data_IF_085279772468
#
_entry.id   IF_085279772468
#
_cell.length_a   1.000
_cell.length_b   1.000
_cell.length_c   1.000
_cell.angle_alpha   90.00
_cell.angle_beta   90.00
_cell.angle_gamma   90.00
#
_symmetry.space_group_name_H-M   'P 1'
#
loop_
_entity.id
_entity.type
_entity.pdbx_description
1 polymer ?
#
# COMPACT_ATOMS: atom_id res chain seq x y z
N UNK A 1 1.09 -37.73 -68.20
CA UNK A 1 1.94 -37.02 -67.19
C UNK A 1 1.17 -35.61 -66.58
N UNK A 2 0.38 -35.84 -65.39
CA UNK A 2 -0.04 -34.45 -65.04
C UNK A 2 0.56 -33.85 -63.83
N UNK A 3 1.08 -32.73 -64.06
CA UNK A 3 1.85 -31.82 -62.78
C UNK A 3 0.63 -31.17 -61.96
N UNK A 4 0.56 -31.51 -60.44
CA UNK A 4 -0.44 -31.73 -59.59
C UNK A 4 0.69 -30.18 -59.20
N UNK A 5 -0.03 -29.05 -59.23
CA UNK A 5 0.55 -27.71 -58.30
C UNK A 5 0.00 -27.62 -56.81
N UNK A 6 0.80 -27.95 -55.77
CA UNK A 6 0.46 -27.43 -54.34
C UNK A 6 1.07 -26.01 -54.19
N UNK A 7 -0.57 -25.61 -53.85
CA UNK A 7 0.19 -24.15 -53.44
C UNK A 7 -0.23 -24.25 -51.85
N UNK A 8 0.95 -23.94 -51.03
CA UNK A 8 1.20 -24.01 -49.54
C UNK A 8 0.70 -22.66 -49.57
N UNK A 9 -0.69 -22.65 -48.50
CA UNK A 9 -1.25 -20.91 -47.79
C UNK A 9 -0.65 -21.17 -46.51
N UNK A 10 0.95 -20.55 -46.39
CA UNK A 10 1.07 -20.13 -45.20
C UNK A 10 0.05 -19.00 -44.18
N UNK A 11 -0.69 -19.49 -43.06
CA UNK A 11 -0.74 -18.70 -42.47
C UNK A 11 -0.37 -18.08 -41.13
N UNK A 12 -0.25 -16.97 -41.33
CA UNK A 12 0.60 -15.51 -41.20
C UNK A 12 -0.53 -15.91 -39.77
N UNK A 13 -0.77 -16.28 -38.58
CA UNK A 13 -1.19 -15.86 -37.66
C UNK A 13 -0.02 -14.42 -37.00
N UNK A 14 -0.66 -13.47 -37.27
CA UNK A 14 -0.38 -12.25 -36.49
C UNK A 14 -1.29 -12.31 -35.17
N UNK A 15 -0.27 -12.75 -34.39
CA UNK A 15 -0.69 -12.27 -32.79
C UNK A 15 -0.29 -10.90 -32.85
N UNK A 16 -1.62 -9.99 -32.49
CA UNK A 16 -1.68 -9.04 -32.03
C UNK A 16 -1.31 -9.28 -30.33
N UNK A 17 -0.22 -9.14 -30.10
CA UNK A 17 0.34 -8.53 -28.78
C UNK A 17 -0.31 -7.17 -28.57
N UNK A 18 -1.96 -6.81 -28.26
CA UNK A 18 -2.03 -6.19 -27.02
C UNK A 18 -1.35 -5.46 -26.44
N UNK A 19 -0.39 -4.47 -26.69
CA UNK A 19 0.54 -3.45 -25.86
C UNK A 19 -0.40 -3.20 -24.62
N UNK A 20 -0.60 -3.63 -23.61
CA UNK A 20 -1.53 -3.16 -22.49
C UNK A 20 -1.19 -1.67 -21.92
N UNK A 21 -1.73 -0.92 -22.76
CA UNK A 21 -1.94 0.43 -22.47
C UNK A 21 -2.63 0.66 -21.29
N UNK A 22 -1.61 1.19 -20.51
CA UNK A 22 -1.84 1.82 -18.83
C UNK A 22 -3.20 2.77 -19.03
N UNK A 23 -4.34 2.79 -18.56
CA UNK A 23 -5.47 3.78 -18.50
C UNK A 23 -4.94 5.10 -18.04
N UNK A 24 -4.69 6.00 -18.83
CA UNK A 24 -4.67 7.38 -18.06
C UNK A 24 -6.09 7.79 -16.90
N UNK A 25 -5.29 8.66 -16.04
CA UNK A 25 -5.87 9.45 -15.27
C UNK A 25 -7.07 10.76 -15.59
N UNK A 26 -8.77 10.38 -15.04
CA UNK A 26 -9.68 11.39 -16.24
C UNK A 26 -9.21 12.76 -14.74
N UNK A 27 -10.14 13.64 -15.50
CA UNK A 27 -10.38 15.04 -14.83
C UNK A 27 -10.98 14.43 -13.56
N UNK A 28 -11.17 15.00 -12.47
CA UNK A 28 -11.71 15.18 -11.31
C UNK A 28 -11.54 13.53 -10.49
N UNK A 29 -10.65 12.99 -10.88
CA UNK A 29 -10.14 11.79 -10.37
C UNK A 29 -8.98 12.04 -8.98
N UNK A 30 -9.35 11.25 -8.05
CA UNK A 30 -8.48 11.74 -6.78
C UNK A 30 -7.41 10.85 -7.25
N UNK A 31 -5.68 11.98 -7.13
CA UNK A 31 -4.62 11.45 -7.19
C UNK A 31 -3.97 11.55 -6.20
N UNK A 32 -3.87 10.47 -5.69
CA UNK A 32 -3.06 10.45 -4.51
C UNK A 32 -1.70 9.11 -4.68
N UNK A 33 -0.73 8.78 -4.45
CA UNK A 33 0.32 7.93 -4.09
C UNK A 33 0.36 7.53 -2.81
N UNK A 34 0.32 6.09 -2.13
CA UNK A 34 0.29 5.32 -1.41
C UNK A 34 -0.58 5.30 -0.34
N UNK A 35 -1.94 4.93 -0.49
CA UNK A 35 -3.17 5.33 -0.24
C UNK A 35 -3.37 4.34 0.91
N UNK A 36 -4.02 5.13 1.80
CA UNK A 36 -4.18 4.88 3.46
C UNK A 36 -5.61 5.24 3.93
N UNK A 37 -6.55 4.74 4.38
CA UNK A 37 -7.62 4.76 5.09
C UNK A 37 -8.42 4.25 6.07
N UNK A 38 -8.53 5.32 6.91
CA UNK A 38 -9.09 5.04 7.73
C UNK A 38 -10.88 5.18 7.64
N UNK A 39 -11.64 4.02 8.54
CA UNK A 39 -13.03 4.10 8.47
C UNK A 39 -13.41 4.61 10.55
N UNK A 40 -13.86 5.60 10.66
CA UNK A 40 -14.27 6.48 11.98
C UNK A 40 -15.55 6.73 11.48
N UNK A 41 -16.42 6.94 12.53
CA UNK A 41 -18.04 6.95 12.76
C UNK A 41 -18.61 7.60 11.39
N UNK A 42 -18.58 6.12 10.67
CA UNK A 42 -18.96 6.07 9.45
C UNK A 42 -18.92 7.04 8.09
N UNK A 43 -17.24 7.63 8.33
CA UNK A 43 -17.01 8.63 7.48
C UNK A 43 -15.43 7.37 7.03
N UNK A 44 -15.43 7.83 5.70
CA UNK A 44 -14.06 7.28 5.28
C UNK A 44 -12.85 8.01 5.61
N UNK A 45 -11.90 8.49 5.67
CA UNK A 45 -10.63 9.46 5.62
C UNK A 45 -9.52 8.94 4.78
N UNK A 46 -9.23 9.40 3.69
CA UNK A 46 -7.60 8.95 2.90
C UNK A 46 -6.49 9.50 3.23
N UNK A 47 -5.81 9.65 3.49
CA UNK A 47 -4.38 9.92 3.15
C UNK A 47 -3.11 9.51 2.12
N UNK A 48 -2.68 10.05 1.96
CA UNK A 48 -1.83 9.78 0.71
C UNK A 48 -0.74 11.06 0.50
N UNK A 49 0.70 10.24 -0.06
CA UNK A 49 1.83 10.84 -0.51
C UNK A 49 1.10 12.09 -1.66
N UNK A 50 1.30 13.48 -1.55
CA UNK A 50 0.73 14.33 -2.60
C UNK A 50 1.33 15.72 -2.44
N UNK A 51 1.31 16.44 -1.33
CA UNK A 51 1.83 17.25 -0.49
C UNK A 51 3.41 17.45 -0.25
N UNK A 52 4.11 19.02 -0.69
CA UNK A 52 5.92 18.63 -0.44
C UNK A 52 6.00 19.29 0.94
N UNK A 53 5.16 19.79 1.58
CA UNK A 53 4.96 20.50 2.99
C UNK A 53 4.12 19.54 3.53
N UNK A 54 3.70 18.31 3.64
CA UNK A 54 3.31 17.43 4.77
C UNK A 54 2.16 16.62 4.09
N UNK A 55 0.76 16.27 4.48
CA UNK A 55 0.28 14.99 4.82
C UNK A 55 -1.35 15.73 4.40
N UNK A 56 -1.62 15.29 2.82
CA UNK A 56 -3.28 15.55 2.70
C UNK A 56 -4.03 14.82 3.22
N UNK A 57 -5.48 15.03 3.63
CA UNK A 57 -6.71 14.19 3.94
C UNK A 57 -7.99 14.46 3.24
N UNK A 58 -8.59 13.34 2.89
CA UNK A 58 -9.78 13.78 2.52
C UNK A 58 -11.08 13.12 2.56
N UNK A 59 -12.15 13.07 3.07
CA UNK A 59 -13.41 12.75 3.52
C UNK A 59 -14.34 11.93 2.62
N UNK A 60 -14.87 10.97 2.78
CA UNK A 60 -16.38 10.27 1.96
C UNK A 60 -16.97 9.55 3.10
N UNK A 61 -18.14 9.37 2.32
CA UNK A 61 -19.19 8.35 3.05
C UNK A 61 -19.34 7.84 2.29
N UNK A 62 -19.15 7.35 1.20
CA UNK A 62 -19.32 6.10 -0.48
C UNK A 62 -17.75 5.51 -0.66
N UNK A 63 -16.77 6.34 -0.49
CA UNK A 63 -15.66 6.01 -1.02
C UNK A 63 -15.43 6.27 -2.40
N UNK A 64 -16.72 6.78 -3.20
CA UNK A 64 -16.57 7.18 -4.61
C UNK A 64 -16.33 8.50 -4.69
N UNK A 65 -16.92 9.44 -3.59
CA UNK A 65 -17.19 10.93 -3.99
C UNK A 65 -16.38 11.41 -2.75
N UNK A 66 -14.57 12.36 -2.74
CA UNK A 66 -14.50 12.54 -1.78
C UNK A 66 -14.81 14.16 -1.60
N UNK A 67 -14.73 14.55 -0.65
CA UNK A 67 -14.89 15.79 -0.58
C UNK A 67 -13.59 16.54 -0.58
N UNK A 68 -13.37 17.87 -0.69
CA UNK A 68 -12.46 19.07 -0.19
C UNK A 68 -11.74 18.30 1.01
N UNK A 69 -10.18 18.74 0.69
CA UNK A 69 -9.29 18.58 1.91
C UNK A 69 -10.34 19.28 3.19
N UNK A 70 -10.34 18.39 3.82
CA UNK A 70 -10.06 18.52 5.62
C UNK A 70 -9.47 18.83 6.30
N UNK A 71 -8.12 18.91 5.98
CA UNK A 71 -7.19 19.11 7.02
C UNK A 71 -7.25 20.30 7.89
N UNK A 72 -7.00 20.13 8.75
CA UNK A 72 -6.84 20.99 10.20
C UNK A 72 -5.08 21.50 10.13
N UNK A 73 -4.17 21.06 9.90
CA UNK A 73 -3.11 21.72 10.13
C UNK A 73 -3.02 22.93 8.50
N UNK A 74 -2.05 23.60 8.23
CA UNK A 74 -1.54 24.78 7.46
C UNK A 74 -1.82 23.88 6.17
N UNK A 75 -2.30 24.92 5.16
CA UNK A 75 -2.75 24.79 4.22
C UNK A 75 -3.71 23.63 3.64
N UNK A 76 -4.54 23.33 4.91
CA UNK A 76 -5.73 22.43 4.62
C UNK A 76 -4.90 20.88 4.72
N UNK A 77 -3.45 20.99 5.24
CA UNK A 77 -3.39 19.51 5.79
C UNK A 77 -3.46 18.89 6.98
N UNK A 78 -3.92 17.01 6.68
CA UNK A 78 -3.32 16.30 8.24
C UNK A 78 -2.35 16.86 8.69
N UNK A 79 -1.03 16.80 8.30
CA UNK A 79 0.15 17.38 9.00
C UNK A 79 0.60 18.30 8.30
N UNK A 80 1.45 19.09 8.90
CA UNK A 80 2.19 20.31 7.76
C UNK A 80 3.63 19.65 8.86
N UNK A 81 4.60 19.90 8.25
CA UNK A 81 6.17 20.43 8.58
C UNK A 81 6.24 21.23 9.57
N UNK A 82 5.72 22.27 9.70
CA UNK A 82 6.20 23.13 10.92
C UNK A 82 6.05 22.14 12.24
N UNK A 83 5.04 21.20 12.30
CA UNK A 83 4.65 20.92 13.32
C UNK A 83 4.98 19.82 13.72
N UNK A 84 5.83 19.38 13.10
CA UNK A 84 6.82 18.07 12.88
C UNK A 84 8.28 17.59 12.89
N UNK A 85 9.15 16.82 12.75
CA UNK A 85 10.05 16.32 12.51
C UNK A 85 10.22 16.02 10.82
N UNK A 86 10.85 16.95 10.14
CA UNK A 86 11.48 16.20 8.57
C UNK A 86 11.11 17.83 7.99
N UNK A 87 11.45 18.10 6.74
CA UNK A 87 11.90 19.12 6.04
C UNK A 87 10.66 18.52 4.15
N UNK A 88 11.17 17.97 4.14
CA UNK A 88 10.93 17.10 3.06
C UNK A 88 10.37 15.70 2.64
N UNK A 89 9.92 15.00 1.71
CA UNK A 89 9.30 13.77 1.32
C UNK A 89 8.70 13.46 2.56
N UNK A 90 7.07 14.01 2.38
CA UNK A 90 6.34 13.52 3.26
C UNK A 90 5.71 12.09 3.12
N UNK A 91 5.76 10.72 2.63
CA UNK A 91 5.25 9.70 1.83
C UNK A 91 4.45 8.82 3.27
N UNK A 92 4.27 8.03 1.98
CA UNK A 92 3.56 6.71 2.70
C UNK A 92 2.68 6.65 4.14
N UNK A 93 1.45 7.83 4.48
CA UNK A 93 0.87 7.96 5.66
C UNK A 93 0.20 7.57 6.08
N UNK A 94 0.17 6.51 7.31
CA UNK A 94 -1.24 5.45 7.80
C UNK A 94 -1.46 6.21 9.01
N UNK A 95 -2.72 5.66 9.67
CA UNK A 95 -3.71 6.53 10.44
C UNK A 95 -4.34 5.56 11.40
N UNK A 96 -3.98 5.72 12.30
CA UNK A 96 -4.99 4.84 13.46
C UNK A 96 -5.79 4.89 14.56
N UNK A 97 -7.04 4.64 14.90
CA UNK A 97 -7.51 5.26 15.96
C UNK A 97 -6.81 4.55 17.18
N UNK A 98 -6.56 5.15 18.26
CA UNK A 98 -6.10 4.93 19.92
C UNK A 98 -6.26 5.57 20.77
N UNK A 99 -7.86 4.21 21.28
CA UNK A 99 -8.62 4.91 22.50
C UNK A 99 -9.05 6.27 21.87
N UNK A 100 -8.84 7.73 22.20
CA UNK A 100 -9.42 8.73 22.23
C UNK A 100 -8.52 9.37 21.42
N UNK A 101 -7.35 9.52 20.64
CA UNK A 101 -6.99 9.82 19.96
C UNK A 101 -6.44 9.44 18.55
N UNK A 102 -6.13 10.08 17.66
CA UNK A 102 -5.37 9.41 16.31
C UNK A 102 -4.23 9.43 16.07
N UNK A 103 -3.30 8.75 15.73
CA UNK A 103 -1.66 7.92 15.41
C UNK A 103 -1.17 7.88 13.97
N UNK A 104 -0.86 9.07 13.47
CA UNK A 104 -0.13 8.97 12.36
C UNK A 104 1.35 8.50 12.30
N UNK A 105 1.25 7.12 11.45
CA UNK A 105 2.97 6.88 11.38
C UNK A 105 3.23 7.60 9.63
N UNK A 106 4.56 8.27 9.55
CA UNK A 106 4.72 8.54 8.13
C UNK A 106 5.85 8.35 7.65
N UNK A 107 6.29 8.61 6.52
CA UNK A 107 7.90 9.18 6.09
C UNK A 107 8.26 10.56 6.04
N UNK A 108 9.67 10.98 6.34
CA UNK A 108 10.33 12.18 6.26
C UNK A 108 11.57 11.91 6.10
N UNK A 109 11.95 12.04 5.13
CA UNK A 109 13.70 12.25 4.90
C UNK A 109 14.24 11.18 4.65
N UNK A 110 13.33 10.09 4.65
CA UNK A 110 13.72 8.97 4.49
C UNK A 110 13.51 8.40 6.14
N UNK A 111 13.20 8.66 6.80
CA UNK A 111 12.72 7.99 8.54
C UNK A 111 11.26 7.99 8.35
N UNK A 112 11.20 6.63 9.32
CA UNK A 112 10.07 6.46 9.88
C UNK A 112 9.53 7.05 10.90
N UNK A 113 8.24 7.83 10.94
CA UNK A 113 8.24 9.06 11.89
C UNK A 113 6.70 8.34 12.97
N UNK A 114 6.20 9.45 13.90
CA UNK A 114 4.88 9.08 14.47
C UNK A 114 4.40 10.44 14.78
N UNK A 115 3.45 10.53 14.84
CA UNK A 115 2.45 11.95 14.88
C UNK A 115 0.86 11.89 15.54
N UNK A 116 0.38 12.60 16.78
CA UNK A 116 -0.71 12.18 17.06
C UNK A 116 -1.48 13.24 17.08
N UNK A 117 -3.09 13.46 17.47
CA UNK A 117 -4.37 14.48 16.48
C UNK A 117 -5.29 13.97 17.56
N UNK A 118 -6.63 15.11 18.07
CA UNK A 118 -7.35 14.71 18.42
C UNK A 118 -8.77 14.28 17.56
N UNK A 119 -8.06 14.56 16.10
CA UNK A 119 -9.13 14.16 15.12
C UNK A 119 -8.19 13.72 13.78
N UNK A 120 -9.22 12.68 13.04
CA UNK A 120 -9.17 12.43 12.19
C UNK A 120 -8.20 13.38 10.80
N UNK A 121 -8.48 14.61 10.83
CA UNK A 121 -8.43 15.88 9.74
C UNK A 121 -7.19 16.22 10.19
N UNK A 122 -6.46 15.69 11.50
CA UNK A 122 -5.30 16.98 12.14
C UNK A 122 -5.76 17.93 13.23
N UNK A 123 -5.10 18.80 13.32
CA UNK A 123 -3.56 18.79 12.68
C UNK A 123 -2.59 17.31 14.17
N UNK A 124 -1.98 16.62 13.04
CA UNK A 124 -1.13 15.58 13.87
C UNK A 124 0.29 16.66 13.83
N UNK A 125 0.27 16.29 15.06
CA UNK A 125 1.67 16.98 15.08
C UNK A 125 2.68 15.99 16.32
N UNK A 126 4.26 16.28 16.49
CA UNK A 126 4.87 15.89 17.27
C UNK A 126 5.24 16.68 18.22
N UNK A 127 5.17 15.70 19.51
CA UNK A 127 5.96 16.77 20.82
C UNK A 127 7.38 16.46 21.00
N UNK A 128 7.78 15.45 20.71
CA UNK A 128 9.24 15.45 20.15
C UNK A 128 9.69 15.55 19.07
N UNK A 129 9.67 16.35 18.51
CA UNK A 129 10.17 16.24 16.69
C UNK A 129 11.32 15.90 16.88
N UNK A 130 11.56 14.12 16.43
CA UNK A 130 11.90 13.48 15.79
C UNK A 130 11.85 11.75 15.08
N UNK A 131 12.71 11.08 14.79
CA UNK A 131 11.89 9.94 14.00
C UNK A 131 12.08 8.77 15.15
N UNK A 132 11.42 7.61 14.31
CA UNK A 132 11.63 6.51 15.75
C UNK A 132 12.82 6.29 15.89
N UNK A 133 13.71 6.34 14.62
CA UNK A 133 15.27 5.67 14.60
C UNK A 133 16.02 6.72 13.71
N UNK A 134 16.49 7.86 14.68
CA UNK A 134 17.18 8.77 14.23
C UNK A 134 18.27 8.47 13.25
N UNK A 135 18.85 7.23 14.10
CA UNK A 135 20.57 7.02 12.99
C UNK A 135 20.17 5.95 12.32
N UNK A 136 18.72 5.76 11.77
CA UNK A 136 18.66 4.53 10.71
C UNK A 136 17.27 5.28 9.89
N UNK A 137 17.78 5.34 8.37
CA UNK A 137 17.28 5.42 7.74
C UNK A 137 16.63 4.13 7.08
N UNK A 138 14.60 4.44 6.84
CA UNK A 138 13.60 3.49 6.97
C UNK A 138 12.27 4.08 6.06
N UNK A 139 11.37 3.78 5.26
CA UNK A 139 10.75 4.45 5.15
C UNK A 139 9.24 3.23 5.27
N UNK A 140 7.77 3.74 4.74
CA UNK A 140 6.54 2.91 4.97
C UNK A 140 5.97 1.54 5.93
N UNK A 141 5.96 2.79 6.57
CA UNK A 141 5.96 1.89 8.53
C UNK A 141 4.06 1.50 8.66
N UNK A 142 3.50 0.58 9.12
CA UNK A 142 2.67 -0.06 9.07
C UNK A 142 2.64 -0.07 10.64
N UNK A 143 1.56 -0.17 10.98
CA UNK A 143 1.52 -0.61 12.15
C UNK A 143 0.36 -1.66 12.61
N UNK A 144 0.43 -2.80 13.20
CA UNK A 144 -0.46 -4.28 13.27
C UNK A 144 -0.73 -4.22 15.22
N UNK A 145 -1.86 -4.24 15.26
CA UNK A 145 -2.53 -4.38 16.45
C UNK A 145 -3.19 -5.83 16.68
N UNK A 146 -2.14 -6.88 17.78
CA UNK A 146 -2.47 -8.47 18.03
C UNK A 146 -2.71 -8.47 19.54
N UNK A 147 -4.17 -8.41 19.94
CA UNK A 147 -4.72 -8.65 21.40
C UNK A 147 -3.77 -7.21 22.35
N UNK A 148 -3.07 -7.37 23.18
CA UNK A 148 -2.76 -6.16 24.04
C UNK A 148 -1.85 -6.02 23.42
N UNK A 149 -0.78 -6.27 22.50
CA UNK A 149 0.07 -5.53 21.42
C UNK A 149 0.34 -4.79 20.21
N UNK A 150 1.15 -4.01 19.93
CA UNK A 150 1.40 -3.39 18.65
C UNK A 150 2.77 -4.26 18.07
N UNK A 151 2.43 -3.77 16.73
CA UNK A 151 3.62 -4.44 16.02
C UNK A 151 4.38 -3.37 15.10
N UNK A 152 5.01 -2.90 14.54
CA UNK A 152 5.67 -2.00 13.59
C UNK A 152 6.56 -2.57 12.47
N UNK A 153 5.68 -2.79 11.26
CA UNK A 153 6.32 -3.31 10.16
C UNK A 153 7.39 -2.28 9.50
N UNK A 154 8.34 -1.87 8.73
CA UNK A 154 9.33 -1.11 8.04
C UNK A 154 9.71 -1.88 7.17
N UNK A 155 10.12 -0.85 6.10
CA UNK A 155 11.25 -0.86 5.31
C UNK A 155 12.76 -0.27 6.02
N UNK A 156 13.45 -0.96 5.95
CA UNK A 156 14.51 -0.96 6.39
C UNK A 156 15.81 -0.72 5.54
N UNK A 157 16.83 0.39 5.65
CA UNK A 157 17.27 0.56 4.24
C UNK A 157 18.88 -0.36 4.71
N UNK A 158 19.48 -0.48 6.03
CA UNK A 158 20.63 -1.27 6.45
C UNK A 158 19.49 -2.75 6.25
N UNK A 159 20.83 -3.55 5.70
CA UNK A 159 20.45 -4.70 5.23
C UNK A 159 19.05 -5.16 4.83
N UNK A 160 18.97 -4.13 3.80
CA UNK A 160 17.60 -4.20 3.06
C UNK A 160 16.37 -5.14 2.82
N UNK A 161 15.15 -4.82 3.59
CA UNK A 161 13.88 -5.50 3.20
C UNK A 161 12.83 -4.67 3.64
N UNK A 162 11.87 -5.82 4.54
CA UNK A 162 11.01 -5.43 5.39
C UNK A 162 11.13 -6.07 6.76
N UNK A 163 11.41 -5.41 7.94
CA UNK A 163 11.31 -5.55 9.20
C UNK A 163 10.64 -5.51 10.11
N UNK A 164 9.98 -6.07 10.90
CA UNK A 164 9.16 -6.13 12.36
C UNK A 164 9.78 -5.85 13.16
N UNK A 165 8.94 -5.12 14.63
CA UNK A 165 9.30 -5.18 15.96
C UNK A 165 8.08 -5.00 16.23
N UNK A 166 8.36 -5.53 17.91
CA UNK A 166 7.41 -4.95 19.07
C UNK A 166 7.63 -3.50 18.96
N UNK A 167 5.88 -2.28 19.53
CA UNK A 167 6.36 -1.33 19.60
C UNK A 167 5.85 -1.03 21.47
N UNK A 168 6.44 -0.38 22.00
CA UNK A 168 6.13 0.24 23.16
C UNK A 168 4.48 0.55 23.38
N UNK A 169 4.12 0.21 24.96
CA UNK A 169 2.23 0.55 24.76
C UNK A 169 2.09 1.66 24.47
N UNK A 170 2.90 2.48 24.40
CA UNK A 170 2.24 4.33 23.51
C UNK A 170 2.48 4.69 22.87
N UNK A 171 3.27 3.35 21.63
CA UNK A 171 3.47 3.16 20.18
C UNK A 171 4.61 4.26 19.87
N UNK A 172 5.37 5.16 20.86
CA UNK A 172 6.73 6.00 20.81
C UNK A 172 7.77 5.60 20.46
N UNK A 173 8.15 3.91 20.63
CA UNK A 173 9.59 3.31 20.55
C UNK A 173 9.45 2.05 20.13
N UNK A 174 10.35 1.94 18.75
CA UNK A 174 10.38 0.29 18.66
C UNK A 174 11.09 -0.51 19.26
N UNK A 175 11.14 -1.14 19.85
CA UNK A 175 11.54 -2.41 20.88
C UNK A 175 12.68 -2.96 19.47
N UNK A 176 13.64 -2.90 19.69
CA UNK A 176 14.97 -3.10 18.50
C UNK A 176 15.00 -4.72 19.01
N UNK A 177 15.39 -5.00 20.19
CA UNK A 177 15.54 -6.59 20.81
C UNK A 177 14.55 -7.43 20.17
N UNK A 178 13.55 -7.22 19.72
CA UNK A 178 12.57 -7.99 19.28
C UNK A 178 12.65 -7.73 17.90
N UNK A 179 13.30 -6.87 17.18
CA UNK A 179 13.40 -6.43 15.53
C UNK A 179 13.47 -7.95 14.70
N UNK A 180 13.08 -8.23 14.08
CA UNK A 180 13.43 -9.54 12.97
C UNK A 180 13.36 -9.08 11.29
N UNK A 181 13.78 -9.27 10.45
CA UNK A 181 13.75 -9.44 9.14
C UNK A 181 12.77 -10.52 8.74
N UNK A 182 11.54 -9.88 8.07
CA UNK A 182 10.35 -10.22 7.57
C UNK A 182 10.19 -10.84 5.97
N UNK A 183 11.39 -10.23 5.58
CA UNK A 183 11.06 -10.19 4.05
C UNK A 183 12.27 -9.23 3.49
N UNK A 184 12.83 -10.25 2.15
CA UNK A 184 13.68 -9.77 1.06
C UNK A 184 12.70 -10.20 0.10
N UNK A 185 13.05 -9.25 -1.36
CA UNK A 185 12.84 -9.59 -2.59
C UNK A 185 13.74 -10.73 -3.09
N UNK A 186 13.12 -11.38 -3.58
CA UNK A 186 13.48 -13.56 -4.56
C UNK A 186 14.17 -12.38 -5.55
N UNK A 187 15.21 -13.07 -5.51
CA UNK A 187 15.98 -13.23 -7.08
C UNK A 187 15.29 -13.78 -7.96
N UNK A 188 15.49 -13.33 -9.18
CA UNK A 188 14.45 -14.21 -10.45
C UNK A 188 13.21 -14.84 -10.35
N UNK A 189 12.22 -14.35 -9.42
CA UNK A 189 11.05 -14.18 -9.51
C UNK A 189 10.09 -12.74 -9.87
N UNK A 190 9.21 -12.46 -9.75
CA UNK A 190 8.59 -11.96 -10.08
C UNK A 190 8.61 -10.14 -9.16
N UNK A 191 9.18 -10.65 -7.90
CA UNK A 191 9.52 -9.69 -6.96
C UNK A 191 10.75 -8.65 -6.89
N UNK A 192 11.76 -9.58 -7.83
CA UNK A 192 13.00 -8.41 -8.69
C UNK A 192 12.42 -8.89 -10.59
N UNK A 193 11.92 -7.89 -10.90
CA UNK A 193 12.50 -7.89 -12.27
C UNK A 193 13.45 -6.94 -12.67
N UNK A 194 13.43 -5.62 -11.89
CA UNK A 194 14.40 -4.35 -12.44
C UNK A 194 14.97 -4.02 -11.35
N UNK A 195 14.41 -3.54 -10.33
CA UNK A 195 14.74 -3.47 -8.96
C UNK A 195 14.87 -4.15 -7.69
N UNK A 196 16.00 -4.10 -6.99
CA UNK A 196 15.70 -4.55 -5.74
C UNK A 196 15.16 -4.00 -4.29
N UNK A 197 13.55 -4.06 -4.80
CA UNK A 197 12.56 -3.28 -3.81
C UNK A 197 11.79 -4.03 -3.35
N UNK A 198 11.22 -4.41 -2.13
CA UNK A 198 10.44 -4.75 -1.03
C UNK A 198 9.89 -3.53 0.18
N UNK A 199 8.68 -3.12 -0.32
CA UNK A 199 7.91 -2.05 0.22
C UNK A 199 6.21 -2.46 0.36
N UNK A 200 6.12 -1.19 1.21
CA UNK A 200 4.18 -0.80 1.67
C UNK A 200 3.81 -2.11 2.50
N UNK A 201 4.76 -2.74 3.30
CA UNK A 201 4.18 -3.65 4.29
C UNK A 201 2.81 -3.31 4.49
N UNK A 202 1.64 -4.28 4.67
CA UNK A 202 0.35 -4.55 5.36
C UNK A 202 0.03 -5.73 5.74
N UNK A 203 -0.61 -5.76 7.37
CA UNK A 203 -0.81 -7.01 7.64
C UNK A 203 -2.12 -7.35 7.99
N UNK A 204 -2.76 -8.43 7.68
CA UNK A 204 -4.03 -8.94 8.65
C UNK A 204 -4.53 -9.95 9.07
N UNK A 205 -4.60 -10.62 10.08
CA UNK A 205 -4.78 -11.88 11.34
C UNK A 205 -6.47 -12.56 10.15
N UNK A 206 -6.10 -13.29 9.66
CA UNK A 206 -7.36 -14.05 9.36
C UNK A 206 -7.41 -15.75 9.76
N UNK A 207 -8.39 -16.16 10.12
CA UNK A 207 -8.52 -17.55 10.77
C UNK A 207 -7.07 -18.29 11.38
N UNK A 208 -7.04 -16.88 12.70
CA UNK A 208 -5.31 -17.40 13.36
C UNK A 208 -4.26 -17.08 12.94
N UNK A 209 -4.12 -17.01 11.57
CA UNK A 209 -2.61 -16.61 10.80
C UNK A 209 -2.73 -14.97 10.31
N UNK A 210 -1.79 -14.82 10.02
CA UNK A 210 -1.11 -13.15 9.62
C UNK A 210 -0.71 -13.25 8.23
N UNK A 211 -1.32 -12.72 7.66
CA UNK A 211 -1.26 -12.22 5.98
C UNK A 211 -0.46 -10.96 5.91
N UNK A 212 0.98 -11.12 5.63
CA UNK A 212 1.26 -10.00 5.52
C UNK A 212 1.18 -9.25 3.46
N UNK A 213 1.34 -8.36 3.06
CA UNK A 213 0.98 -8.32 1.64
C UNK A 213 2.00 -7.25 1.67
N UNK A 214 2.86 -7.05 0.67
CA UNK A 214 3.65 -6.55 0.33
C UNK A 214 4.22 -5.92 -1.24
N UNK A 215 4.23 -4.46 -1.14
CA UNK A 215 4.64 -4.61 -2.79
C UNK A 215 6.66 -4.97 -3.30
N UNK A 216 6.87 -5.37 -4.52
CA UNK A 216 7.89 -5.00 -5.01
C UNK A 216 8.31 -4.60 -6.58
N UNK A 217 9.29 -4.31 -6.91
CA UNK A 217 9.75 -3.90 -7.76
C UNK A 217 9.91 -1.94 -7.25
N UNK A 218 10.42 -1.23 -8.42
CA UNK A 218 10.53 0.24 -8.27
C UNK A 218 9.09 0.61 -8.53
N UNK A 219 8.34 1.83 -7.89
CA UNK A 219 6.77 2.10 -8.00
C UNK A 219 7.10 2.82 -9.76
N UNK A 220 8.03 3.32 -10.00
CA UNK A 220 8.18 3.55 -11.32
C UNK A 220 8.22 2.62 -12.22
N UNK A 221 8.44 1.28 -12.42
CA UNK A 221 8.24 0.29 -12.64
C UNK A 221 6.75 0.11 -13.60
N UNK A 222 6.71 -0.35 -14.68
CA UNK A 222 4.90 -1.26 -14.92
C UNK A 222 5.20 -2.11 -13.96
N UNK A 223 5.80 -2.68 -13.80
CA UNK A 223 5.65 -4.53 -13.23
C UNK A 223 5.84 -4.31 -11.38
N UNK A 224 5.42 -2.71 -10.84
CA UNK A 224 5.27 -3.00 -9.68
C UNK A 224 4.21 -3.52 -9.30
N UNK A 225 4.24 -4.33 -7.90
CA UNK A 225 3.15 -5.44 -8.04
C UNK A 225 3.25 -5.70 -6.49
N UNK A 226 1.71 -6.21 -6.06
CA UNK A 226 1.86 -6.74 -4.56
C UNK A 226 1.48 -8.34 -4.59
N UNK A 227 1.91 -8.76 -3.30
CA UNK A 227 2.54 -10.15 -3.67
C UNK A 227 2.02 -10.39 -2.29
N UNK A 228 1.82 -11.73 -1.52
CA UNK A 228 1.51 -12.05 0.07
C UNK A 228 2.20 -12.91 0.64
N UNK A 229 2.71 -12.78 2.00
CA UNK A 229 2.94 -14.14 2.62
C UNK A 229 2.40 -14.81 3.92
N UNK A 230 2.69 -15.69 4.31
CA UNK A 230 1.39 -16.18 5.61
C UNK A 230 2.59 -16.82 6.48
N UNK A 231 2.14 -16.04 7.87
CA UNK A 231 3.20 -16.86 8.88
C UNK A 231 1.89 -17.38 10.28
N UNK A 232 2.56 -18.02 11.13
CA UNK A 232 1.65 -18.46 12.47
C UNK A 232 1.71 -17.72 13.43
N UNK A 233 2.78 -16.33 13.22
CA UNK A 233 3.11 -15.50 14.21
C UNK A 233 3.22 -14.20 13.78
N UNK A 234 3.20 -13.56 14.32
CA UNK A 234 3.27 -11.81 13.91
C UNK A 234 4.27 -11.80 13.53
N UNK A 235 5.86 -12.15 14.05
CA UNK A 235 6.88 -12.09 13.91
C UNK A 235 7.61 -13.12 12.69
N UNK A 236 6.78 -13.61 12.01
CA UNK A 236 7.00 -14.87 11.17
C UNK A 236 7.81 -16.12 12.03
N UNK A 237 8.61 -16.90 10.71
CA UNK A 237 9.01 -16.83 9.78
C UNK A 237 7.42 -16.73 8.80
N UNK A 238 7.42 -15.78 7.29
CA UNK A 238 6.45 -16.07 6.54
C UNK A 238 6.94 -16.58 5.27
N UNK A 239 6.02 -17.51 5.11
CA UNK A 239 5.98 -17.86 3.62
C UNK A 239 5.04 -17.61 2.47
N UNK A 240 5.91 -17.33 1.31
CA UNK A 240 5.40 -16.86 0.45
C UNK A 240 4.11 -17.24 -0.19
N UNK A 241 3.30 -16.89 -0.76
CA UNK A 241 1.90 -17.62 -1.81
C UNK A 241 2.70 -18.10 -3.07
N UNK A 242 1.90 -19.28 -3.43
CA UNK A 242 2.55 -19.81 -4.83
C UNK A 242 1.97 -19.06 -5.98
N UNK A 243 0.92 -18.40 -5.64
CA UNK A 243 0.05 -17.54 -6.84
C UNK A 243 0.19 -16.13 -6.95
N UNK A 244 1.31 -16.04 -6.11
CA UNK A 244 1.80 -14.24 -6.51
C UNK A 244 2.38 -14.12 -8.12
N UNK A 245 2.20 -12.64 -8.03
CA UNK A 245 1.73 -11.55 -7.52
C UNK A 245 0.14 -11.86 -7.18
N UNK A 246 -0.53 -10.78 -5.97
CA UNK A 246 -2.06 -11.25 -5.78
C UNK A 246 -2.63 -9.62 -6.82
N UNK A 247 -1.96 -9.19 -6.91
CA UNK A 247 -2.11 -7.72 -7.66
C UNK A 247 -0.55 -6.70 -8.82
N UNK A 248 -0.96 -7.21 -9.94
CA UNK A 248 0.04 -6.91 -10.97
C UNK A 248 -1.01 -6.33 -12.31
N UNK A 249 -0.72 -5.50 -12.54
CA UNK A 249 -1.17 -4.61 -14.11
C UNK A 249 -3.07 -5.19 -13.91
N UNK A 250 -3.37 -5.00 -12.87
CA UNK A 250 -4.77 -4.78 -12.74
C UNK A 250 -5.84 -4.34 -13.37
N UNK A 251 -6.88 -4.84 -14.27
CA UNK A 251 -8.00 -4.14 -15.12
C UNK A 251 -7.40 -3.54 -16.00
N UNK A 252 -6.36 -3.52 -16.43
CA UNK A 252 -5.44 -2.69 -17.61
C UNK A 252 -4.77 -1.11 -16.78
N UNK A 253 -4.65 -0.66 -15.92
CA UNK A 253 -3.79 -0.56 -14.87
C UNK A 253 -2.31 -0.84 -14.77
N UNK A 254 -1.31 -0.12 -14.92
CA UNK A 254 -0.11 -0.58 -14.82
C UNK A 254 0.97 0.11 -13.97
N UNK A 255 1.95 -0.24 -12.89
CA UNK A 255 2.48 0.39 -11.70
C UNK A 255 1.72 0.18 -10.68
N UNK A 256 0.45 -0.76 -10.42
CA UNK A 256 -0.08 -1.13 -9.08
C UNK A 256 0.48 -1.64 -8.31
N UNK A 257 0.43 -0.84 -7.18
CA UNK A 257 0.86 -1.13 -5.85
C UNK A 257 0.84 0.00 -5.01
N UNK A 258 1.50 0.06 -3.44
CA UNK A 258 1.79 0.26 -2.70
C UNK A 258 -0.26 0.51 -1.72
N UNK A 259 0.03 -0.42 -1.32
CA UNK A 259 -1.94 -0.87 -1.03
C UNK A 259 -2.22 -0.83 0.56
N UNK A 260 -3.21 -0.74 0.74
CA UNK A 260 -4.02 -0.73 2.26
C UNK A 260 -5.14 -1.83 2.10
N UNK A 261 -5.00 -2.75 2.69
CA UNK A 261 -6.19 -3.52 3.02
C UNK A 261 -7.36 -2.78 4.31
N UNK A 262 -9.00 -2.47 3.67
CA UNK A 262 -9.57 -1.50 4.39
C UNK A 262 -10.99 -2.56 4.58
N UNK A 263 -10.99 -2.85 5.72
CA UNK A 263 -11.66 -4.18 6.39
C UNK A 263 -13.55 -3.03 6.27
N UNK A 264 -14.33 -2.85 6.17
CA UNK A 264 -15.83 -2.90 6.01
C UNK A 264 -16.90 -3.57 6.57
N UNK A 265 -18.13 -2.83 6.81
CA UNK A 265 -19.29 -3.62 7.21
C UNK A 265 -20.14 -4.37 5.87
N UNK A 266 -19.24 -3.84 4.84
CA UNK A 266 -19.93 -4.31 3.13
C UNK A 266 -18.82 -5.21 2.52
N UNK A 267 -17.74 -5.38 3.64
CA UNK A 267 -16.64 -6.52 2.93
C UNK A 267 -15.12 -5.34 3.17
N UNK A 268 -14.76 -6.64 2.70
CA UNK A 268 -12.96 -6.03 2.72
C UNK A 268 -12.78 -5.45 1.48
N UNK A 269 -11.96 -4.66 1.09
CA UNK A 269 -11.58 -3.64 -0.23
C UNK A 269 -10.13 -3.48 0.11
N UNK A 270 -9.31 -3.76 -0.91
CA UNK A 270 -8.27 -3.09 -1.17
C UNK A 270 -7.70 -1.77 -1.86
N UNK A 271 -7.28 -0.79 -1.26
CA UNK A 271 -7.12 0.26 -1.75
C UNK A 271 -5.45 0.47 -1.95
N UNK A 272 -5.03 1.17 -3.44
CA UNK A 272 -3.93 0.54 -3.83
C UNK A 272 -3.55 1.68 -5.18
N UNK A 273 -2.53 2.69 -4.94
CA UNK A 273 -2.00 3.36 -6.65
C UNK A 273 -1.14 2.86 -7.96
N UNK A 274 -2.33 3.33 -9.02
CA UNK A 274 -1.27 2.77 -10.22
C UNK A 274 -0.68 4.10 -11.18
N UNK A 275 0.06 4.10 -12.15
CA UNK A 275 0.66 5.29 -12.89
C UNK A 275 -0.51 5.66 -13.25
N UNK A 276 0.27 6.99 -13.61
CA UNK A 276 -1.00 8.13 -14.02
C UNK A 276 -1.36 7.84 -15.69
N UNK A 277 -0.30 7.47 -16.21
CA UNK A 277 -0.47 6.19 -17.39
C UNK A 277 -0.17 5.03 -17.81
N UNK A 278 -0.04 4.57 -19.27
CA UNK A 278 1.00 3.97 -19.56
C UNK A 278 2.55 4.60 -20.00
N UNK A 279 2.80 5.67 -19.82
CA UNK A 279 3.29 6.47 -20.39
C UNK A 279 3.82 7.54 -18.96
N UNK A 280 3.21 7.71 -18.53
CA UNK A 280 3.10 8.82 -17.55
C UNK A 280 3.03 8.30 -15.98
N UNK A 281 4.07 8.64 -15.01
CA UNK A 281 3.81 7.67 -13.80
C UNK A 281 2.91 8.64 -12.95
N UNK A 282 3.57 9.98 -12.43
CA UNK A 282 3.01 11.02 -12.01
C UNK A 282 2.23 11.63 -12.40
N UNK A 283 1.23 12.62 -11.77
CA UNK A 283 0.56 11.99 -10.08
C UNK A 283 -0.07 10.51 -10.48
N UNK A 284 0.18 9.80 -9.30
CA UNK A 284 -0.56 8.12 -9.50
C UNK A 284 -1.79 8.41 -9.02
N UNK A 285 -2.52 7.38 -9.93
CA UNK A 285 -4.20 7.19 -9.19
C UNK A 285 -4.15 6.69 -8.49
N UNK A 286 -5.53 7.01 -7.35
CA UNK A 286 -5.42 6.05 -6.43
C UNK A 286 -6.96 5.08 -6.95
N UNK A 287 -7.11 3.29 -6.22
CA UNK A 287 -7.80 2.60 -7.35
C UNK A 287 -8.65 1.60 -6.09
N UNK A 288 -9.29 1.31 -5.57
CA UNK A 288 -9.62 0.93 -4.92
C UNK A 288 -10.94 -0.65 -5.51
N UNK A 289 -10.30 -1.65 -5.31
CA UNK A 289 -10.75 -2.98 -5.34
C UNK A 289 -11.80 -3.88 -4.50
N UNK A 290 -12.64 -4.47 -4.23
CA UNK A 290 -13.09 -5.78 -3.61
C UNK A 290 -11.86 -6.88 -3.80
N UNK A 291 -12.02 -7.22 -2.32
CA UNK A 291 -10.72 -8.12 -2.61
C UNK A 291 -11.08 -9.07 -1.38
N UNK A 292 -10.95 -10.39 -1.16
CA UNK A 292 -11.67 -11.39 -0.40
C UNK A 292 -10.51 -12.98 -0.09
N UNK A 293 -10.55 -13.23 1.01
CA UNK A 293 -9.78 -14.70 1.44
C UNK A 293 -10.74 -15.78 0.50
N UNK A 294 -10.36 -16.09 -0.21
CA UNK A 294 -10.66 -17.63 -0.77
C UNK A 294 -9.47 -18.88 0.01
N UNK A 295 -10.06 -19.84 0.14
CA UNK A 295 -9.53 -21.49 0.71
C UNK A 295 -8.99 -21.91 -0.34
N UNK A 296 -7.28 -21.64 -0.38
CA UNK A 296 -6.90 -22.41 -1.27
C UNK A 296 -7.22 -24.11 -0.92
N UNK A 297 -7.30 -24.85 -2.32
CA UNK A 297 -7.74 -26.45 -2.21
C UNK A 297 -6.74 -27.02 -2.59
N UNK A 298 -5.71 -26.46 -2.77
CA UNK A 298 -4.23 -27.45 -3.01
C UNK A 298 -3.17 -27.86 -1.90
N UNK A 299 -3.51 -26.98 -0.87
CA UNK A 299 -2.61 -27.49 0.39
C UNK A 299 -3.26 -28.01 1.30
N UNK A 300 -2.28 -28.86 1.79
CA UNK A 300 -2.63 -29.84 2.93
C UNK A 300 -2.64 -29.17 4.09
N UNK A 301 -2.35 -27.71 4.62
CA UNK A 301 -2.83 -26.49 5.82
C UNK A 301 -3.73 -26.04 4.94
N UNK A 302 -4.98 -25.74 6.10
CA UNK A 302 -6.22 -24.70 5.82
C UNK A 302 -5.05 -23.24 5.48
N UNK A 303 -4.65 -23.10 4.40
CA UNK A 303 -4.15 -21.82 4.12
C UNK A 303 -5.09 -20.68 2.83
N UNK A 304 -5.37 -19.55 2.94
CA UNK A 304 -6.25 -18.49 2.43
C UNK A 304 -4.91 -17.61 1.29
N UNK A 305 -6.07 -17.60 -0.01
CA UNK A 305 -5.06 -16.26 -0.65
C UNK A 305 -6.56 -15.64 -0.79
N UNK A 306 -5.55 -14.25 -0.85
CA UNK A 306 -6.50 -13.14 -1.56
C UNK A 306 -6.76 -12.70 -2.68
N UNK A 307 -7.84 -12.32 -2.99
CA UNK A 307 -8.20 -12.31 -4.24
C UNK A 307 -8.91 -11.05 -4.86
N UNK A 308 -8.08 -10.24 -5.68
CA UNK A 308 -8.42 -9.27 -6.03
C UNK A 308 -9.97 -9.18 -7.04
N UNK A 309 -10.82 -8.65 -6.62
CA UNK A 309 -12.11 -8.29 -7.85
C UNK A 309 -11.85 -7.19 -9.00
N UNK A 310 -12.22 -8.02 -10.08
CA UNK A 310 -12.16 -7.47 -11.52
C UNK A 310 -13.07 -5.86 -11.38
N UNK A 311 -13.64 -5.69 -10.81
CA UNK A 311 -14.61 -4.37 -10.18
C UNK A 311 -13.99 -3.32 -9.58
N UNK A 312 -13.22 -2.02 -10.17
CA UNK A 312 -12.89 -1.29 -9.85
C UNK A 312 -13.78 0.28 -9.07
N UNK A 313 -13.69 0.54 -8.15
CA UNK A 313 -14.01 1.73 -7.64
C UNK A 313 -12.79 2.60 -8.24
N UNK A 314 -13.35 4.02 -9.19
CA UNK A 314 -12.11 5.34 -9.56
C UNK A 314 -12.76 6.35 -8.72
N UNK A 315 -11.74 6.27 -7.28
CA UNK A 315 -12.34 7.45 -6.35
C UNK A 315 -12.28 8.85 -7.32
N UNK A 316 -13.30 10.02 -7.05
CA UNK A 316 -13.51 11.15 -7.74
C UNK A 316 -13.42 12.64 -6.59
N UNK A 317 -13.02 13.53 -6.86
CA UNK A 317 -12.86 14.42 -5.34
C UNK A 317 -13.39 15.29 -6.45
N UNK A 318 -15.28 15.76 -5.25
CA UNK A 318 -16.27 16.51 -6.04
C UNK A 318 -16.36 17.31 -4.49
N UNK A 319 -17.14 18.43 -4.81
CA UNK A 319 -17.87 19.37 -3.95
C UNK A 319 -19.05 19.07 -3.05
N UNK A 320 -19.06 18.84 -1.87
CA UNK A 320 -20.38 18.82 -1.20
C UNK A 320 -21.42 19.85 -1.70
#
# INVERSE_FOLDING_TARGET
MKHLLIIAFSLFTLSVQAQMVGHAAKPGQLLLADPFVLEDDGWYYIYGTHAEDGIVVYRSRDMQTWSDRCGRAKSALALHKDDVWGEKWFWAPEVYRVGDKYVMTYSAEEHICYAESDSPCGPFVQREQRPYLPEEKGIDSHIFFDDDKAYIFWVRFEGYGIWAAELSDDLQEIRMESARVILRPEKDTWEWVEEYVSEGPAVMKHKGRYYLTYSCNHYQSKDYAVGMAVADSVLGPYERHADNPILHRHAGYVGTGHHTLLPTKRGLYVLFHAHNSGEKIHPRQTLIAPIHFERDRGVKRKMYRLRVGEQLIIPKVGQE
#
